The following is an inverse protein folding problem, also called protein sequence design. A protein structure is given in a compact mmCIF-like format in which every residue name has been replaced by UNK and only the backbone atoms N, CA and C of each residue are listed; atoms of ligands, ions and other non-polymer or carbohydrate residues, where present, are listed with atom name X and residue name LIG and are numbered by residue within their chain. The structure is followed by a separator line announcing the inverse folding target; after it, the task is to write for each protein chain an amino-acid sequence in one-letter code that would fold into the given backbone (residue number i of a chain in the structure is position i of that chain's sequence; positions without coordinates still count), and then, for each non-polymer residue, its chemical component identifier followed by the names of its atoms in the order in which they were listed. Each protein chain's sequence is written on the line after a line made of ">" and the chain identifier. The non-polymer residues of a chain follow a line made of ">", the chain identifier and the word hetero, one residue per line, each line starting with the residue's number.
data_IF_367865505944
#
_entry.id   IF_367865505944
#
_cell.length_a   1.000
_cell.length_b   1.000
_cell.length_c   1.000
_cell.angle_alpha   90.00
_cell.angle_beta   90.00
_cell.angle_gamma   90.00
#
_symmetry.space_group_name_H-M   'P 1'
#
loop_
_entity.id
_entity.type
_entity.pdbx_description
1 polymer ?
#
# COMPACT_ATOMS: atom_id res chain seq x y z
N UNK A 1 13.08 19.40 5.47
CA UNK A 1 12.32 19.00 6.97
C UNK A 1 11.23 17.51 6.53
N UNK A 2 11.02 16.22 7.32
CA UNK A 2 9.46 15.39 7.00
C UNK A 2 8.17 16.10 7.06
N UNK A 3 8.05 15.91 6.30
CA UNK A 3 6.18 16.15 5.63
C UNK A 3 5.47 15.62 6.06
N UNK A 4 4.65 15.95 6.96
CA UNK A 4 3.69 14.96 8.05
C UNK A 4 2.40 15.60 7.47
N UNK A 5 1.23 14.98 6.92
CA UNK A 5 -0.15 15.51 7.07
C UNK A 5 -0.54 15.75 8.60
N UNK A 6 -1.95 15.92 8.73
CA UNK A 6 -2.89 15.68 9.75
C UNK A 6 -4.00 14.44 9.17
N UNK A 7 -4.01 13.67 10.71
CA UNK A 7 -5.01 12.58 10.26
C UNK A 7 -5.88 13.16 9.52
N UNK A 8 -6.60 12.26 8.77
CA UNK A 8 -8.12 12.16 8.59
C UNK A 8 -8.65 10.83 8.65
N UNK A 9 -9.90 10.82 9.01
CA UNK A 9 -10.68 9.84 9.25
C UNK A 9 -11.54 9.37 8.09
N UNK A 10 -11.30 7.61 7.77
CA UNK A 10 -11.82 7.00 6.87
C UNK A 10 -13.02 6.38 7.11
N UNK A 11 -14.16 6.34 6.62
CA UNK A 11 -14.95 4.88 7.00
C UNK A 11 -15.05 3.95 6.21
N UNK A 12 -15.01 2.52 6.21
CA UNK A 12 -14.91 1.71 5.81
C UNK A 12 -16.01 0.47 6.14
N UNK A 13 -16.15 -0.71 4.87
CA UNK A 13 -16.60 -2.00 5.39
C UNK A 13 -16.02 -3.01 5.79
N UNK A 14 -15.89 -3.73 6.72
CA UNK A 14 -15.42 -4.98 6.98
C UNK A 14 -16.18 -5.72 7.77
N UNK A 15 -16.19 -7.02 7.38
CA UNK A 15 -16.83 -8.34 8.49
C UNK A 15 -18.51 -8.07 8.62
N UNK A 16 -18.82 -7.53 7.66
CA UNK A 16 -20.30 -6.88 7.83
C UNK A 16 -20.62 -5.70 8.32
N UNK A 17 -19.84 -5.18 9.32
CA UNK A 17 -19.67 -3.66 9.77
C UNK A 17 -19.12 -2.66 9.28
N UNK A 18 -19.70 -1.49 9.88
CA UNK A 18 -19.59 -0.34 9.35
C UNK A 18 -18.16 -0.15 10.26
N UNK A 19 -16.63 0.38 9.92
CA UNK A 19 -15.80 0.30 11.15
C UNK A 19 -14.95 1.85 10.27
N UNK A 20 -14.08 2.33 11.04
CA UNK A 20 -13.44 3.58 10.95
C UNK A 20 -11.93 3.33 11.48
N UNK A 21 -11.02 3.91 10.47
CA UNK A 21 -9.62 4.15 10.72
C UNK A 21 -9.27 5.34 10.68
N UNK A 22 -8.16 5.94 11.01
CA UNK A 22 -7.05 7.08 10.49
C UNK A 22 -6.30 7.01 9.69
N UNK A 23 -5.76 8.16 8.69
CA UNK A 23 -4.41 7.71 8.29
C UNK A 23 -3.90 9.45 7.83
N UNK A 24 -2.59 9.05 8.07
CA UNK A 24 -2.14 10.52 7.43
C UNK A 24 -0.57 9.71 6.36
N UNK A 25 -0.25 10.81 5.78
CA UNK A 25 0.54 10.82 4.66
C UNK A 25 1.99 11.12 5.29
N UNK A 26 3.16 10.80 5.53
CA UNK A 26 4.05 11.17 5.73
C UNK A 26 5.41 11.20 4.41
N UNK A 27 6.31 11.99 4.19
CA UNK A 27 7.42 11.88 3.63
C UNK A 27 8.91 12.30 4.59
N UNK A 28 9.65 11.28 4.74
CA UNK A 28 11.04 11.45 5.61
C UNK A 28 11.99 12.34 4.29
N UNK A 29 12.52 12.80 5.60
CA UNK A 29 13.40 13.53 4.96
C UNK A 29 14.84 12.47 4.37
N UNK A 30 15.03 11.81 5.63
CA UNK A 30 16.46 10.81 5.25
C UNK A 30 15.71 10.06 4.05
N UNK A 31 14.35 9.55 3.54
CA UNK A 31 14.07 8.94 2.22
C UNK A 31 13.31 9.86 1.20
N UNK A 32 13.66 10.73 0.53
CA UNK A 32 12.97 11.79 -0.20
C UNK A 32 12.26 11.04 -1.58
N UNK A 33 12.62 9.65 -1.80
CA UNK A 33 11.69 9.07 -2.82
C UNK A 33 10.43 7.87 -2.21
N UNK A 34 10.33 8.09 -1.14
CA UNK A 34 9.30 7.34 -0.41
C UNK A 34 8.22 8.10 0.67
N UNK A 35 6.83 7.40 0.09
CA UNK A 35 5.79 8.09 0.97
C UNK A 35 4.84 6.85 1.65
N UNK A 36 4.81 7.33 2.77
CA UNK A 36 4.70 6.35 3.64
C UNK A 36 3.24 6.62 4.09
N UNK A 37 2.03 5.80 4.14
CA UNK A 37 0.64 5.63 4.53
C UNK A 37 0.66 5.21 5.18
N UNK A 38 0.74 5.94 6.73
CA UNK A 38 0.62 5.53 7.83
C UNK A 38 -1.08 5.23 8.24
N UNK A 39 -1.70 4.13 8.44
CA UNK A 39 -3.00 3.88 8.61
C UNK A 39 -3.32 3.37 10.38
N UNK A 40 -3.97 4.39 11.22
CA UNK A 40 -4.16 4.02 12.23
C UNK A 40 -5.58 3.39 12.70
N UNK A 41 -5.34 2.18 13.42
CA UNK A 41 -7.04 1.27 13.55
C UNK A 41 -6.97 1.18 14.92
N UNK A 42 -8.45 2.35 15.40
CA UNK A 42 -8.95 2.01 16.68
C UNK A 42 -9.34 1.16 16.80
N UNK A 43 -8.90 0.48 18.01
CA UNK A 43 -9.59 -0.84 19.12
C UNK A 43 -10.02 -2.53 18.27
N UNK A 44 -10.46 -3.25 18.86
CA UNK A 44 -10.87 -4.76 18.94
C UNK A 44 -11.71 -4.52 17.89
N UNK A 45 -12.23 -3.78 16.75
CA UNK A 45 -12.92 -4.28 15.78
C UNK A 45 -12.83 -5.30 14.61
N UNK A 46 -13.58 -5.60 14.52
CA UNK A 46 -13.83 -7.14 13.15
C UNK A 46 -13.44 -5.95 12.25
N UNK A 47 -11.75 -6.68 11.71
CA UNK A 47 -11.51 -6.35 9.89
C UNK A 47 -10.26 -5.50 10.50
N UNK A 48 -9.32 -5.87 11.10
CA UNK A 48 -8.08 -5.57 11.71
C UNK A 48 -7.13 -5.78 10.15
N UNK A 49 -6.68 -4.40 9.69
CA UNK A 49 -5.93 -4.40 8.57
C UNK A 49 -4.59 -5.10 8.47
N UNK A 50 -3.89 -5.17 10.36
CA UNK A 50 -2.65 -5.83 10.11
C UNK A 50 -3.08 -7.58 9.21
N UNK A 51 -3.95 -7.82 9.83
CA UNK A 51 -4.52 -9.57 10.22
C UNK A 51 -5.20 -9.64 8.70
N UNK A 52 -6.01 -8.91 8.09
CA UNK A 52 -6.58 -8.70 6.55
C UNK A 52 -6.13 -8.37 5.69
N UNK A 53 -5.29 -8.89 5.13
CA UNK A 53 -5.19 -8.30 3.72
C UNK A 53 -6.14 -7.73 2.43
N UNK A 54 -7.59 -8.09 2.94
CA UNK A 54 -8.51 -7.84 2.12
C UNK A 54 -9.05 -6.47 2.48
N UNK A 55 -9.28 -6.30 3.32
CA UNK A 55 -9.64 -5.15 4.37
C UNK A 55 -8.37 -4.09 4.30
N UNK A 56 -7.30 -4.54 4.15
CA UNK A 56 -6.10 -3.69 3.97
C UNK A 56 -6.17 -2.54 2.87
N UNK A 57 -6.63 -3.93 1.59
CA UNK A 57 -6.16 -3.37 0.26
C UNK A 57 -7.25 -2.91 0.19
N UNK A 58 -8.20 -2.88 0.34
CA UNK A 58 -9.95 -1.89 0.40
C UNK A 58 -9.27 -0.51 1.23
N UNK A 59 -8.95 -0.76 2.11
CA UNK A 59 -8.79 0.82 2.64
C UNK A 59 -7.44 1.64 1.95
N UNK A 60 -6.44 1.03 2.00
CA UNK A 60 -5.16 1.18 0.90
C UNK A 60 -5.86 1.93 -0.54
N UNK A 61 -6.79 1.25 -1.22
CA UNK A 61 -6.66 1.66 -2.43
C UNK A 61 -7.44 3.11 -2.56
N UNK A 62 -8.26 3.33 -1.33
CA UNK A 62 -9.43 4.25 -1.54
C UNK A 62 -8.43 5.30 -1.07
N UNK A 63 -7.34 4.98 0.28
CA UNK A 63 -6.71 6.50 0.03
C UNK A 63 -5.42 6.39 -1.10
N UNK A 64 -5.42 5.61 -1.74
CA UNK A 64 -4.46 5.68 -2.94
C UNK A 64 -4.83 6.34 -4.02
N UNK A 65 -6.63 6.50 -4.05
CA UNK A 65 -6.77 7.09 -5.49
C UNK A 65 -7.93 8.13 -5.02
N UNK A 66 -7.71 8.70 -3.54
CA UNK A 66 -8.03 10.05 -3.17
C UNK A 66 -6.43 10.91 -3.37
N UNK A 67 -5.97 10.65 -2.40
CA UNK A 67 -4.65 11.52 -2.41
C UNK A 67 -3.30 11.21 -3.30
N UNK A 68 -2.98 9.84 -3.44
CA UNK A 68 -1.61 9.11 -4.43
C UNK A 68 -1.65 9.00 -5.43
N UNK A 69 -2.94 9.27 -6.48
CA UNK A 69 -2.57 9.04 -7.98
C UNK A 69 -1.46 9.45 -8.71
N UNK A 70 -0.72 9.02 -9.44
CA UNK A 70 0.26 8.79 -9.99
C UNK A 70 1.65 9.13 -9.44
N UNK A 71 1.58 8.80 -8.02
CA UNK A 71 2.97 7.91 -7.46
C UNK A 71 3.15 6.68 -7.68
N UNK A 72 4.13 6.28 -8.14
CA UNK A 72 4.93 5.31 -8.40
C UNK A 72 4.80 4.02 -7.28
N UNK A 73 4.02 2.88 -7.07
CA UNK A 73 3.86 1.62 -6.15
C UNK A 73 5.10 1.18 -5.53
N UNK A 74 5.98 1.63 -6.51
CA UNK A 74 7.26 1.27 -5.77
C UNK A 74 8.08 2.36 -4.44
N UNK A 75 7.67 3.61 -4.80
CA UNK A 75 7.54 4.60 -3.84
C UNK A 75 6.58 4.27 -2.28
N UNK A 76 6.00 3.44 -2.38
CA UNK A 76 4.83 3.50 -0.75
C UNK A 76 5.12 2.80 -0.31
N UNK A 77 4.93 2.94 1.23
CA UNK A 77 5.21 2.47 2.31
C UNK A 77 4.19 2.32 3.06
N UNK A 78 3.82 0.92 3.69
CA UNK A 78 2.29 1.48 4.29
C UNK A 78 2.94 0.82 5.86
N UNK A 79 2.25 1.91 6.71
CA UNK A 79 2.71 1.52 8.02
C UNK A 79 0.79 1.27 8.98
N UNK A 80 0.86 0.06 9.22
CA UNK A 80 -0.33 0.16 10.04
C UNK A 80 0.11 -0.05 11.62
N UNK A 81 -0.70 0.56 12.29
CA UNK A 81 -0.56 1.42 13.64
C UNK A 81 -1.98 0.46 14.32
N UNK A 82 -1.52 -0.50 15.29
CA UNK A 82 -2.64 -1.25 16.47
C UNK A 82 -1.96 -1.20 17.41
N UNK A 83 -2.64 -0.15 18.37
CA UNK A 83 -2.60 0.32 19.59
C UNK A 83 -1.13 1.05 19.31
N UNK A 84 -0.31 0.81 19.95
CA UNK A 84 0.96 1.22 20.19
C UNK A 84 2.45 -0.01 19.66
N UNK A 85 1.17 -0.73 18.35
CA UNK A 85 2.80 -1.34 18.10
C UNK A 85 2.17 -0.78 16.62
N UNK A 86 3.82 -0.70 15.41
CA UNK A 86 3.59 -0.65 13.99
C UNK A 86 4.14 -1.89 13.23
N UNK A 87 3.27 -1.80 12.10
CA UNK A 87 3.65 -3.04 11.23
C UNK A 87 3.96 -2.17 9.72
N UNK A 88 4.94 -2.64 8.72
CA UNK A 88 5.36 -2.47 7.94
C UNK A 88 4.73 -3.32 6.58
N UNK A 89 4.30 -2.64 5.59
CA UNK A 89 4.18 -3.89 4.55
C UNK A 89 4.44 -2.38 3.58
N UNK A 90 4.99 -3.57 2.57
CA UNK A 90 5.41 -2.74 1.05
C UNK A 90 4.44 -3.13 0.01
N UNK A 91 3.66 -2.86 -0.27
CA UNK A 91 2.60 -2.81 -1.41
C UNK A 91 2.96 -2.98 -2.80
N UNK A 92 2.34 -4.30 -3.95
CA UNK A 92 2.24 -4.14 -4.57
C UNK A 92 1.05 -3.73 -5.83
N UNK A 93 1.66 -3.81 -7.14
CA UNK A 93 0.48 -3.37 -8.39
C UNK A 93 0.25 -4.74 -8.50
N UNK A 94 -1.33 -4.76 -8.73
CA UNK A 94 -2.38 -5.59 -9.08
C UNK A 94 -2.10 -5.88 -10.77
N UNK A 95 -0.84 -6.54 -11.31
CA UNK A 95 -0.89 -6.76 -12.39
C UNK A 95 -2.06 -7.78 -13.26
N UNK A 96 -3.01 -8.11 -12.66
CA UNK A 96 -4.11 -8.32 -13.36
C UNK A 96 -5.24 -7.51 -13.78
N UNK A 97 -5.40 -6.13 -12.55
CA UNK A 97 -6.09 -5.02 -12.81
C UNK A 97 -5.69 -4.48 -14.09
N UNK A 98 -4.17 -3.92 -13.30
CA UNK A 98 -3.37 -3.15 -14.88
C UNK A 98 -3.50 -4.15 -16.28
N UNK A 99 -3.77 -5.23 -16.49
CA UNK A 99 -3.50 -5.87 -17.68
C UNK A 99 -4.76 -5.30 -18.28
N UNK A 100 -6.15 -5.81 -17.57
CA UNK A 100 -7.67 -5.89 -17.64
C UNK A 100 -7.95 -4.50 -17.86
N UNK A 101 -7.36 -3.45 -17.29
CA UNK A 101 -7.58 -1.94 -17.62
C UNK A 101 -6.97 -1.20 -19.24
N UNK A 102 -6.27 -2.54 -19.94
CA UNK A 102 -5.50 -2.11 -21.17
C UNK A 102 -4.53 -1.17 -21.39
N UNK A 103 -3.69 -1.46 -19.99
CA UNK A 103 -2.41 -0.53 -20.15
C UNK A 103 -0.92 -1.46 -21.05
N UNK A 104 -0.49 -0.39 -21.53
CA UNK A 104 0.76 -1.72 -22.09
C UNK A 104 1.86 -2.16 -21.29
N UNK A 105 1.91 -3.04 -21.97
CA UNK A 105 2.81 -4.55 -21.51
C UNK A 105 3.60 -4.85 -22.91
N UNK A 106 4.47 -5.40 -22.63
CA UNK A 106 4.95 -6.49 -23.79
C UNK A 106 4.56 -8.22 -23.53
N UNK A 107 4.39 -8.79 -24.59
CA UNK A 107 4.32 -10.12 -24.33
C UNK A 107 5.57 -10.96 -24.89
N UNK A 108 6.35 -12.27 -24.56
CA UNK A 108 6.91 -12.64 -25.79
C UNK A 108 6.39 -14.31 -24.97
N UNK A 109 6.97 -15.29 -26.14
CA UNK A 109 6.35 -16.40 -26.12
C UNK A 109 7.92 -16.81 -25.67
N UNK A 110 8.03 -18.41 -24.35
CA UNK A 110 9.13 -18.50 -24.25
C UNK A 110 9.05 -20.05 -23.58
N UNK A 111 9.92 -20.80 -24.24
CA UNK A 111 9.45 -22.22 -23.82
C UNK A 111 9.88 -22.67 -22.72
N UNK A 112 9.29 -23.30 -21.50
CA UNK A 112 9.66 -23.95 -20.81
C UNK A 112 9.54 -25.28 -21.12
N UNK A 113 10.07 -26.11 -19.70
CA UNK A 113 10.38 -27.61 -19.80
C UNK A 113 9.69 -28.33 -20.31
N UNK A 114 9.41 -29.70 -20.76
CA UNK A 114 8.31 -30.61 -21.58
C UNK A 114 7.53 -29.74 -22.93
N UNK A 115 7.98 -29.30 -23.55
CA UNK A 115 7.42 -28.54 -24.54
C UNK A 115 6.40 -27.88 -24.10
N UNK A 116 5.84 -27.38 -23.05
CA UNK A 116 5.22 -26.13 -22.36
C UNK A 116 5.70 -24.78 -23.20
N UNK A 117 4.46 -24.36 -23.31
CA UNK A 117 4.77 -22.42 -23.80
C UNK A 117 4.10 -21.81 -22.75
N UNK A 118 5.55 -20.86 -22.01
CA UNK A 118 4.77 -19.84 -20.98
C UNK A 118 4.82 -18.48 -22.14
N UNK A 119 4.01 -17.21 -21.50
CA UNK A 119 4.22 -16.21 -21.88
C UNK A 119 5.01 -15.42 -21.08
N UNK A 120 5.56 -14.39 -21.41
CA UNK A 120 6.36 -13.45 -20.46
C UNK A 120 5.64 -11.87 -20.68
N UNK A 121 5.44 -11.97 -19.55
CA UNK A 121 4.73 -10.75 -19.73
C UNK A 121 5.94 -9.49 -19.03
N UNK A 122 6.09 -8.22 -20.06
CA UNK A 122 6.83 -7.27 -19.38
C UNK A 122 6.37 -5.81 -19.57
N UNK A 123 6.35 -5.92 -18.23
CA UNK A 123 6.01 -3.93 -18.30
C UNK A 123 7.15 -2.73 -17.55
N UNK A 124 6.84 -1.83 -18.13
CA UNK A 124 8.09 -1.04 -17.83
C UNK A 124 7.93 -0.18 -16.43
N UNK A 125 8.47 0.14 -15.38
CA UNK A 125 8.34 0.20 -14.49
C UNK A 125 7.47 1.42 -13.65
N UNK A 126 8.38 2.50 -14.87
CA UNK A 126 7.37 3.35 -15.09
C UNK A 126 5.77 4.14 -15.72
N UNK A 127 5.15 2.95 -15.59
CA UNK A 127 4.03 2.60 -15.52
C UNK A 127 3.43 2.13 -14.41
N UNK A 128 3.87 1.59 -13.89
CA UNK A 128 3.10 0.62 -12.59
C UNK A 128 3.29 1.97 -11.40
N UNK A 129 2.14 3.08 -11.87
CA UNK A 129 1.82 4.02 -11.10
C UNK A 129 0.21 3.48 -10.43
N UNK A 130 0.27 4.50 -9.13
CA UNK A 130 -1.20 4.69 -8.45
C UNK A 130 -2.19 5.12 -9.72
N UNK A 131 -3.06 4.97 -9.70
CA UNK A 131 -4.21 4.83 -10.67
C UNK A 131 -4.55 4.23 -11.78
N UNK A 132 -3.12 3.67 -12.37
CA UNK A 132 -3.00 3.09 -13.38
C UNK A 132 -3.41 1.36 -13.22
N UNK A 133 -3.41 1.24 -11.74
CA UNK A 133 -3.32 0.05 -11.22
C UNK A 133 -3.65 -0.09 -9.75
N UNK A 134 -4.32 -0.88 -9.27
CA UNK A 134 -4.88 -1.08 -8.22
C UNK A 134 -3.72 -1.87 -7.27
N UNK A 135 -3.45 -1.47 -5.93
CA UNK A 135 -2.61 -2.19 -5.08
C UNK A 135 -3.17 -3.14 -4.03
N UNK A 136 -1.96 -3.96 -3.60
CA UNK A 136 -2.45 -5.62 -3.33
C UNK A 136 -1.19 -5.69 -2.47
N UNK A 137 -1.58 -6.35 -1.10
CA UNK A 137 -0.89 -6.92 -0.11
C UNK A 137 -0.91 -8.35 0.21
N UNK A 138 -1.62 -8.92 -0.84
CA UNK A 138 -1.56 -10.12 -0.08
C UNK A 138 -0.41 -10.95 -0.03
N UNK A 139 0.77 -10.73 -0.91
CA UNK A 139 1.60 -11.30 -1.45
C UNK A 139 2.77 -10.77 0.21
N UNK A 140 2.37 -9.90 1.16
CA UNK A 140 3.15 -8.81 1.78
C UNK A 140 2.99 -9.44 2.82
N UNK A 141 4.26 -9.76 3.94
CA UNK A 141 3.72 -10.61 5.08
C UNK A 141 3.75 -8.99 6.12
N UNK A 142 3.35 -8.52 6.99
CA UNK A 142 3.67 -7.39 7.79
C UNK A 142 4.90 -7.42 8.46
N UNK A 143 6.11 -6.04 8.98
CA UNK A 143 6.99 -6.71 9.44
C UNK A 143 7.16 -5.57 10.78
N UNK A 144 7.75 -5.56 11.55
CA UNK A 144 8.27 -4.90 12.79
C UNK A 144 8.52 -3.34 11.64
N UNK A 145 8.54 -2.20 12.37
CA UNK A 145 9.73 -1.33 11.10
C UNK A 145 11.10 -1.13 12.27
N UNK A 146 12.11 -0.68 11.38
CA UNK A 146 13.23 -0.04 11.79
C UNK A 146 13.16 0.90 13.02
N UNK A 147 14.10 1.23 13.90
CA UNK A 147 14.14 2.19 14.90
C UNK A 147 13.70 3.66 14.80
N UNK A 148 13.99 4.13 13.61
CA UNK A 148 14.37 5.07 12.62
C UNK A 148 12.90 5.41 12.12
N UNK A 149 12.46 4.33 11.65
CA UNK A 149 11.17 4.55 10.87
C UNK A 149 9.80 4.27 11.75
N UNK A 150 10.63 3.48 13.21
CA UNK A 150 9.86 3.39 14.43
C UNK A 150 9.48 5.13 15.25
N UNK A 151 10.66 5.51 15.47
CA UNK A 151 10.47 6.98 15.56
C UNK A 151 9.96 8.03 15.08
N UNK A 152 9.84 8.04 13.68
CA UNK A 152 8.74 9.17 12.78
C UNK A 152 7.61 8.45 12.59
N UNK A 153 7.53 7.55 12.78
CA UNK A 153 5.59 6.73 12.91
C UNK A 153 5.14 7.53 13.98
N UNK A 154 5.58 7.71 15.69
CA UNK A 154 5.57 8.53 16.40
C UNK A 154 5.59 9.58 17.25
N UNK A 155 6.08 10.48 15.94
CA UNK A 155 5.96 11.83 15.88
C UNK A 155 4.89 12.18 16.05
N UNK A 156 4.06 13.20 17.00
CA UNK A 156 2.87 14.27 16.87
C UNK A 156 3.00 14.91 15.76
N UNK A 157 1.59 15.15 15.54
CA UNK A 157 1.55 16.41 14.75
C UNK A 157 2.11 17.28 14.96
N UNK A 158 2.75 18.70 13.61
CA UNK A 158 3.33 19.57 13.93
C UNK A 158 2.37 20.25 14.40
N UNK A 159 2.61 21.72 15.58
CA UNK A 159 1.42 21.80 15.89
C UNK A 159 1.39 23.15 14.64
#
# INVERSE_FOLDING_TARGET
>A
MDYITHYTDLIYFANDEIASCRYRLIKSRDNQTQVIVQINHHGDRPGNPVADHKTRDAILNRIADRELTGVPVSMLCVALTEGDAHHIVFPEPDLEDYIQRGHPYQQTPERAARGRHIGRISIDSRNLVIGRTRIQTAHTAPTPPDTGLAALLNRSEAA
#
